data_IF_052157261039
#
_entry.id   IF_052157261039
#
_cell.length_a   1.000
_cell.length_b   1.000
_cell.length_c   1.000
_cell.angle_alpha   90.00
_cell.angle_beta   90.00
_cell.angle_gamma   90.00
#
_symmetry.space_group_name_H-M   'P 1'
#
loop_
_entity.id
_entity.type
_entity.pdbx_description
1 polymer ?
#
# COMPACT_ATOMS: atom_id res chain seq x y z
N UNK A 1 20.45 4.78 10.90
CA UNK A 1 19.43 3.81 11.34
C UNK A 1 19.10 2.69 10.27
N UNK A 2 18.99 1.59 10.69
CA UNK A 2 19.44 0.25 10.63
C UNK A 2 18.05 0.15 9.32
N UNK A 3 18.34 0.08 7.88
CA UNK A 3 17.80 -0.39 6.88
C UNK A 3 16.53 -1.16 6.80
N UNK A 4 17.03 -2.50 7.31
CA UNK A 4 16.00 -3.80 8.09
C UNK A 4 14.64 -3.09 9.05
N UNK A 5 14.92 -2.25 9.85
CA UNK A 5 13.24 -1.52 10.70
C UNK A 5 13.04 -0.17 9.78
N UNK A 6 13.29 -0.19 8.54
CA UNK A 6 12.28 0.54 7.58
C UNK A 6 11.75 -0.55 6.74
N UNK A 7 12.49 -1.75 6.42
CA UNK A 7 12.02 -2.66 5.41
C UNK A 7 10.83 -3.68 6.38
N UNK A 8 10.91 -4.30 7.12
CA UNK A 8 9.86 -4.46 8.42
C UNK A 8 8.97 -3.51 8.75
N UNK A 9 8.87 -2.29 8.41
CA UNK A 9 7.83 -1.03 8.73
C UNK A 9 7.08 -1.29 7.40
N UNK A 10 7.62 -0.88 6.64
CA UNK A 10 6.96 -1.13 4.77
C UNK A 10 6.34 -2.27 4.48
N UNK A 11 6.99 -3.60 5.00
CA UNK A 11 6.46 -4.73 4.68
C UNK A 11 4.85 -4.91 5.85
N UNK A 12 4.92 -4.37 6.76
CA UNK A 12 3.83 -4.57 7.96
C UNK A 12 2.68 -3.66 7.01
N UNK A 13 2.58 -2.79 6.45
CA UNK A 13 2.25 -1.45 5.54
C UNK A 13 1.47 -2.20 4.28
N UNK A 14 2.27 -3.11 3.46
CA UNK A 14 1.87 -4.02 2.55
C UNK A 14 0.98 -4.97 3.29
N UNK A 15 1.31 -5.37 3.93
CA UNK A 15 0.37 -6.71 4.86
C UNK A 15 -1.09 -6.17 5.43
N UNK A 16 -1.03 -5.11 5.93
CA UNK A 16 -2.02 -4.13 6.30
C UNK A 16 -3.12 -3.57 5.65
N UNK A 17 -2.46 -3.62 4.19
CA UNK A 17 -3.51 -3.01 2.85
C UNK A 17 -3.75 -3.66 2.48
N UNK A 18 -3.48 -5.73 2.61
CA UNK A 18 -3.47 -6.54 1.40
C UNK A 18 -5.05 -6.70 2.56
N UNK A 19 -4.30 -6.83 4.01
CA UNK A 19 -6.18 -7.03 4.63
C UNK A 19 -6.71 -6.24 4.39
N UNK A 20 -6.93 -5.27 4.44
CA UNK A 20 -7.82 -4.28 4.73
C UNK A 20 -8.28 -4.20 3.03
N UNK A 21 -7.37 -4.73 1.87
CA UNK A 21 -8.25 -4.53 0.67
C UNK A 21 -9.11 -6.20 0.35
N UNK A 22 -8.84 -7.20 1.24
CA UNK A 22 -9.55 -8.55 1.41
C UNK A 22 -10.94 -8.21 2.39
N UNK A 23 -10.57 -7.31 3.27
CA UNK A 23 -12.15 -7.29 4.24
C UNK A 23 -13.18 -6.27 3.34
N UNK A 24 -12.57 -5.17 2.72
CA UNK A 24 -13.35 -4.53 2.04
C UNK A 24 -14.11 -5.45 0.46
N UNK A 25 -13.36 -6.23 -0.17
CA UNK A 25 -13.86 -6.93 -1.32
C UNK A 25 -14.60 -8.05 -0.74
N UNK A 26 -14.26 -8.83 0.25
CA UNK A 26 -15.11 -9.29 1.60
C UNK A 26 -16.55 -9.05 2.22
N UNK A 27 -16.52 -7.52 2.56
CA UNK A 27 -17.42 -6.95 2.55
C UNK A 27 -18.70 -6.45 1.25
N UNK A 28 -18.26 -6.81 0.36
CA UNK A 28 -18.85 -6.01 -0.96
C UNK A 28 -19.91 -7.70 -1.14
N UNK A 29 -19.14 -8.87 -1.45
CA UNK A 29 -19.71 -9.98 -1.84
C UNK A 29 -20.77 -10.47 -0.79
N UNK A 30 -20.31 -10.14 0.76
CA UNK A 30 -21.55 -10.43 1.44
C UNK A 30 -22.47 -9.56 1.73
N UNK A 31 -22.29 -8.31 1.32
CA UNK A 31 -23.15 -7.08 1.62
C UNK A 31 -24.55 -7.06 -0.08
N UNK A 32 -23.68 -7.89 -1.11
CA UNK A 32 -24.98 -7.91 -2.42
C UNK A 32 -25.27 -8.77 -2.19
N UNK A 33 -26.53 -9.27 -2.61
CA UNK A 33 -27.32 -10.29 -2.56
C UNK A 33 -26.84 -11.41 -3.82
N UNK A 34 -27.02 -12.24 -3.74
CA UNK A 34 -27.10 -13.27 -4.67
C UNK A 34 -27.89 -13.49 -5.96
N UNK A 35 -29.27 -12.90 -5.88
CA UNK A 35 -29.99 -13.65 -6.85
C UNK A 35 -30.27 -11.98 -7.44
N UNK A 36 -29.64 -10.98 -7.39
CA UNK A 36 -29.56 -10.23 -8.21
C UNK A 36 -28.78 -10.18 -9.31
N UNK A 37 -29.70 -10.38 -10.42
CA UNK A 37 -29.04 -10.63 -11.91
C UNK A 37 -29.23 -9.12 -12.71
N UNK A 38 -28.29 -8.39 -13.11
CA UNK A 38 -28.40 -7.42 -13.83
C UNK A 38 -27.98 -7.22 -15.19
N UNK A 39 -29.09 -7.73 -16.38
CA UNK A 39 -28.83 -8.40 -17.96
C UNK A 39 -28.15 -9.56 -18.09
N UNK A 40 -28.55 -10.46 -16.91
CA UNK A 40 -28.29 -11.75 -17.18
C UNK A 40 -26.54 -12.43 -16.28
N UNK A 41 -26.13 -11.08 -16.00
CA UNK A 41 -24.76 -11.40 -15.13
C UNK A 41 -24.78 -11.08 -13.75
N UNK A 42 -24.42 -11.85 -12.78
CA UNK A 42 -24.36 -11.46 -11.25
C UNK A 42 -24.51 -9.71 -11.04
N UNK A 43 -25.07 -9.29 -10.50
CA UNK A 43 -24.82 -8.04 -10.38
C UNK A 43 -23.82 -7.50 -9.40
N UNK A 44 -22.84 -8.71 -8.34
CA UNK A 44 -22.26 -8.99 -7.89
C UNK A 44 -20.24 -8.98 -8.59
N UNK A 45 -20.54 -9.22 -9.72
CA UNK A 45 -19.67 -9.21 -10.47
C UNK A 45 -19.36 -7.40 -11.43
N UNK A 46 -20.11 -7.25 -11.14
CA UNK A 46 -20.37 -5.15 -11.45
C UNK A 46 -19.98 -4.61 -10.40
N UNK A 47 -20.30 -4.87 -9.30
CA UNK A 47 -19.64 -4.48 -7.85
C UNK A 47 -18.55 -4.65 -7.87
N UNK A 48 -18.19 -6.02 -8.11
CA UNK A 48 -16.59 -6.20 -7.48
C UNK A 48 -15.88 -5.03 -8.64
N UNK A 49 -16.37 -4.90 -10.11
CA UNK A 49 -15.09 -4.22 -11.38
C UNK A 49 -15.39 -3.06 -10.73
N UNK A 50 -16.27 -2.40 -9.92
CA UNK A 50 -16.36 -1.37 -9.36
C UNK A 50 -15.87 -0.91 -8.09
N UNK A 51 -15.23 -1.79 -7.55
CA UNK A 51 -14.76 -1.88 -5.95
C UNK A 51 -13.00 -2.32 -6.47
N UNK A 52 -12.80 -2.95 -7.37
CA UNK A 52 -11.73 -3.16 -7.63
C UNK A 52 -11.26 -1.71 -7.78
N UNK A 53 -11.17 -0.75 -8.60
CA UNK A 53 -11.21 0.35 -8.98
C UNK A 53 -10.51 1.54 -7.77
N UNK A 54 -12.25 1.42 -7.03
CA UNK A 54 -12.28 2.04 -5.73
C UNK A 54 -10.98 1.97 -4.61
N UNK A 55 -10.63 0.73 -4.62
CA UNK A 55 -10.41 -0.02 -3.85
C UNK A 55 -8.49 0.45 -3.59
N UNK A 56 -8.48 0.19 -5.53
CA UNK A 56 -6.93 0.63 -6.06
C UNK A 56 -6.85 2.10 -5.39
N UNK A 57 -7.55 2.71 -5.96
CA UNK A 57 -7.10 4.44 -5.39
C UNK A 57 -7.08 4.46 -3.69
N UNK A 58 -7.79 4.12 -2.87
CA UNK A 58 -7.48 4.34 -1.65
C UNK A 58 -6.52 3.42 -1.51
N UNK A 59 -6.22 2.49 -1.62
CA UNK A 59 -4.45 1.81 -1.31
C UNK A 59 -3.74 2.75 -2.32
N UNK A 60 -4.00 3.62 -2.84
CA UNK A 60 -3.16 4.15 -3.53
C UNK A 60 -2.59 5.51 -2.68
N UNK A 61 -3.66 6.07 -2.38
CA UNK A 61 -3.84 7.71 -1.06
C UNK A 61 -3.12 7.20 -0.03
N UNK A 62 -3.59 5.41 0.57
CA UNK A 62 -2.79 5.44 1.64
C UNK A 62 -1.56 5.14 1.69
N UNK A 63 -1.28 4.48 0.91
CA UNK A 63 0.21 4.19 0.69
C UNK A 63 1.05 5.48 0.38
N UNK A 64 0.46 6.88 -0.76
CA UNK A 64 0.96 8.08 -0.83
C UNK A 64 0.76 8.80 0.41
N UNK A 65 -0.22 8.41 1.51
CA UNK A 65 -0.07 9.44 2.72
C UNK A 65 1.15 8.76 3.57
N UNK A 66 1.34 7.47 3.18
CA UNK A 66 2.30 6.97 4.38
C UNK A 66 3.89 6.90 3.89
N UNK A 67 4.07 6.87 2.59
CA UNK A 67 5.02 6.97 1.81
C UNK A 67 5.79 8.50 1.72
N UNK A 68 5.06 9.55 2.00
CA UNK A 68 5.24 10.79 2.41
C UNK A 68 5.85 11.09 3.79
N UNK A 69 6.23 9.84 4.55
CA UNK A 69 6.94 10.07 5.88
C UNK A 69 8.53 10.51 5.27
N UNK A 70 8.60 11.61 5.63
CA UNK A 70 9.81 11.85 4.91
C UNK A 70 11.19 11.18 5.74
N UNK A 71 11.56 10.49 4.53
CA UNK A 71 12.83 9.28 4.96
C UNK A 71 14.01 10.99 5.14
N UNK A 72 14.35 11.13 6.19
CA UNK A 72 15.33 11.93 6.32
C UNK A 72 16.13 11.50 5.66
N UNK A 73 16.65 12.07 4.27
CA UNK A 73 18.18 11.93 3.54
C UNK A 73 19.73 11.81 4.25
N UNK A 74 19.70 12.53 5.01
CA UNK A 74 20.63 12.58 5.95
C UNK A 74 21.26 11.13 6.51
N UNK A 75 22.02 10.27 5.95
CA UNK A 75 22.71 9.46 5.72
C UNK A 75 23.48 9.26 4.45
N UNK A 76 23.99 10.29 4.11
CA UNK A 76 25.42 10.09 3.44
C UNK A 76 26.14 10.61 4.63
N UNK A 77 26.73 9.98 5.06
CA UNK A 77 27.82 10.74 5.39
C UNK A 77 28.94 10.94 4.66
N UNK A 78 29.26 12.10 4.19
CA UNK A 78 30.33 13.04 3.58
C UNK A 78 31.38 12.37 3.94
N UNK A 79 31.92 11.38 3.45
CA UNK A 79 33.10 10.58 3.34
C UNK A 79 34.08 11.46 2.35
N UNK A 80 34.52 12.70 3.60
CA UNK A 80 35.48 14.03 3.27
C UNK A 80 36.55 13.37 4.56
N UNK A 81 37.31 12.16 3.89
CA UNK A 81 38.54 12.21 4.09
C UNK A 81 39.28 12.54 2.97
N UNK A 82 39.25 13.87 2.48
CA UNK A 82 40.53 14.41 1.88
C UNK A 82 41.50 15.19 3.36
N UNK A 83 42.98 14.33 3.23
CA UNK A 83 43.81 15.10 3.47
C UNK A 83 44.40 14.96 4.90
N UNK A 84 45.47 13.70 5.28
CA UNK A 84 46.34 13.67 5.97
C UNK A 84 47.68 12.85 5.19
N UNK A 85 48.44 13.41 4.29
CA UNK A 85 49.97 14.17 4.88
C UNK A 85 49.96 12.90 5.82
N UNK A 86 50.89 12.03 5.20
CA UNK A 86 52.35 11.78 5.98
C UNK A 86 52.98 10.82 4.96
N UNK A 87 54.07 10.98 4.35
CA UNK A 87 55.17 11.14 4.20
C UNK A 87 55.84 9.62 4.05
#
# INVERSE_FOLDING_TARGET
MNRFALARREAAFCLLLTLLYFFAWYGTAYFTPLQLELWGLPLWFLLSCMVMPLLFIVLCALMVNRLFIEIPLDTLPHQNEGSSHES
#
